data_IF_099725444343
#
_entry.id   IF_099725444343
#
_cell.length_a   1.000
_cell.length_b   1.000
_cell.length_c   1.000
_cell.angle_alpha   90.00
_cell.angle_beta   90.00
_cell.angle_gamma   90.00
#
_symmetry.space_group_name_H-M   'P 1'
#
loop_
_entity.id
_entity.type
_entity.pdbx_description
1 polymer ?
#
# COMPACT_ATOMS: atom_id res chain seq x y z
N UNK A 1 14.99 8.53 -20.01
CA UNK A 1 15.87 7.45 -19.53
C UNK A 1 15.31 8.34 -17.96
N UNK A 2 15.02 7.32 -16.90
CA UNK A 2 14.89 7.31 -15.69
C UNK A 2 16.16 7.74 -15.06
N UNK A 3 16.44 8.42 -13.88
CA UNK A 3 16.94 8.33 -13.03
C UNK A 3 17.42 6.95 -12.17
N UNK A 4 18.13 6.40 -11.94
CA UNK A 4 18.62 5.16 -10.78
C UNK A 4 18.96 5.77 -9.81
N UNK A 5 18.03 5.54 -8.66
CA UNK A 5 18.24 5.74 -7.41
C UNK A 5 19.74 5.01 -7.10
N UNK A 6 20.08 5.29 -5.67
CA UNK A 6 21.20 4.98 -4.60
C UNK A 6 20.79 3.47 -4.84
N UNK A 7 21.19 2.26 -4.66
CA UNK A 7 21.27 0.48 -4.32
C UNK A 7 20.63 1.05 -2.57
N UNK A 8 19.25 0.40 -2.10
CA UNK A 8 19.09 0.96 -1.24
C UNK A 8 19.39 -0.24 0.15
N UNK A 9 19.37 0.77 1.78
CA UNK A 9 20.12 -0.08 2.29
C UNK A 9 18.88 -1.22 3.31
N UNK A 10 19.29 -2.13 3.69
CA UNK A 10 18.84 -2.93 4.59
C UNK A 10 18.39 -2.11 5.97
N UNK A 11 17.16 -1.53 5.95
CA UNK A 11 16.71 -1.10 7.52
C UNK A 11 16.52 -1.89 8.79
N UNK A 12 15.64 -3.30 8.06
CA UNK A 12 15.42 -4.39 9.34
C UNK A 12 14.85 -5.55 8.27
N UNK A 13 14.90 -6.52 9.06
CA UNK A 13 14.80 -8.42 8.57
C UNK A 13 13.90 -8.76 9.73
N UNK A 14 14.18 -10.32 9.36
CA UNK A 14 13.67 -11.18 10.35
C UNK A 14 12.11 -11.08 10.61
N UNK A 15 11.08 -10.91 9.75
CA UNK A 15 9.80 -10.31 9.81
C UNK A 15 9.47 -11.12 8.90
N UNK A 16 8.33 -11.38 9.22
CA UNK A 16 7.06 -12.55 8.38
C UNK A 16 6.66 -11.12 7.03
N UNK A 17 5.45 -11.87 6.28
CA UNK A 17 5.16 -11.11 5.10
C UNK A 17 4.83 -9.47 5.80
N UNK A 18 4.89 -8.69 4.87
CA UNK A 18 5.08 -7.44 5.33
C UNK A 18 3.96 -6.43 4.22
N UNK A 19 3.15 -5.39 4.61
CA UNK A 19 2.46 -5.02 3.80
C UNK A 19 2.17 -3.08 4.12
N UNK A 20 1.52 -2.52 3.62
CA UNK A 20 0.88 -1.05 4.27
C UNK A 20 1.72 -0.53 4.38
N UNK A 21 2.80 -0.31 3.69
CA UNK A 21 4.13 0.73 4.94
C UNK A 21 3.28 2.15 5.17
N UNK A 22 3.74 2.82 6.20
CA UNK A 22 2.90 4.23 5.89
C UNK A 22 4.04 5.09 6.89
N UNK A 23 4.48 6.10 6.76
CA UNK A 23 5.56 6.58 7.97
C UNK A 23 4.74 7.93 8.47
N UNK A 24 4.67 7.34 9.96
CA UNK A 24 3.44 8.10 11.23
C UNK A 24 4.31 8.70 11.98
N UNK A 25 4.43 9.49 12.82
CA UNK A 25 5.19 10.11 14.63
C UNK A 25 6.69 9.30 14.30
N UNK A 26 7.15 9.60 13.29
CA UNK A 26 8.66 9.37 13.09
C UNK A 26 9.20 7.94 13.11
N UNK A 27 8.05 7.20 12.42
CA UNK A 27 8.48 5.57 12.69
C UNK A 27 7.70 5.02 11.20
N UNK A 28 8.69 4.01 10.50
CA UNK A 28 7.75 3.37 9.45
C UNK A 28 6.41 2.26 9.98
N UNK A 29 5.93 2.55 9.76
CA UNK A 29 4.66 1.87 10.11
C UNK A 29 3.91 0.83 9.51
N UNK A 30 3.58 -0.31 9.81
CA UNK A 30 3.60 -1.13 8.49
C UNK A 30 2.24 -2.55 8.78
N UNK A 31 1.79 -3.23 7.81
CA UNK A 31 0.75 -4.11 8.38
C UNK A 31 1.89 -5.75 7.90
N UNK A 32 1.95 -6.36 9.51
CA UNK A 32 2.74 -7.67 9.65
C UNK A 32 1.48 -8.82 9.44
N UNK A 33 1.50 -9.22 8.04
CA UNK A 33 0.22 -10.30 8.11
C UNK A 33 0.57 -11.67 8.24
N UNK A 34 1.87 -11.82 8.26
CA UNK A 34 2.41 -12.90 8.87
C UNK A 34 2.18 -13.52 9.80
N UNK A 35 1.83 -12.30 10.79
CA UNK A 35 1.88 -12.21 12.24
C UNK A 35 0.76 -11.58 13.31
N UNK A 36 -0.38 -10.96 12.65
CA UNK A 36 -1.35 -10.18 12.57
C UNK A 36 -1.19 -9.17 13.55
N UNK A 37 -0.08 -8.47 13.51
CA UNK A 37 0.15 -7.12 14.16
C UNK A 37 1.00 -6.46 13.48
N UNK A 38 0.41 -4.92 13.92
CA UNK A 38 0.85 -3.40 13.62
C UNK A 38 2.16 -3.18 13.80
N UNK A 39 3.31 -3.24 13.67
CA UNK A 39 4.69 -2.89 13.86
C UNK A 39 5.01 -2.01 13.79
N UNK A 40 5.51 -0.87 14.38
CA UNK A 40 6.53 0.30 14.12
C UNK A 40 7.96 -0.24 14.05
N UNK A 41 8.72 0.92 13.25
CA UNK A 41 10.04 0.34 12.51
C UNK A 41 10.86 1.93 12.89
N UNK A 42 12.00 2.01 13.88
CA UNK A 42 12.39 3.42 13.74
C UNK A 42 13.51 3.34 12.57
N UNK A 43 14.40 4.46 12.45
CA UNK A 43 15.72 4.69 11.80
C UNK A 43 16.75 3.79 12.06
N UNK A 44 16.84 3.26 13.09
CA UNK A 44 18.12 2.51 13.36
C UNK A 44 17.49 0.74 13.49
N UNK A 45 16.52 0.89 12.62
CA UNK A 45 15.69 -1.02 12.84
C UNK A 45 15.47 -1.24 13.79
N UNK A 46 14.62 -0.78 14.92
CA UNK A 46 14.43 -1.29 15.75
C UNK A 46 12.61 -1.32 15.97
N UNK A 47 12.39 -2.62 16.28
CA UNK A 47 10.58 -3.07 16.08
C UNK A 47 9.91 -3.23 17.51
N UNK A 48 8.97 -2.39 17.21
CA UNK A 48 7.89 -2.14 18.06
C UNK A 48 6.27 -2.61 17.76
N UNK A 49 5.56 -3.84 18.05
CA UNK A 49 4.46 -4.05 17.98
C UNK A 49 3.30 -3.30 18.95
N UNK A 50 2.92 -2.24 17.75
CA UNK A 50 2.07 -1.24 18.51
C UNK A 50 0.24 -1.46 18.40
N UNK A 51 0.26 -2.08 17.67
CA UNK A 51 -1.19 -1.84 17.83
C UNK A 51 -2.00 -4.06 17.61
N UNK A 52 -2.63 -4.58 17.64
CA UNK A 52 -3.33 -5.73 17.28
C UNK A 52 -3.76 -5.54 15.40
N UNK A 53 -3.18 -6.17 14.50
CA UNK A 53 -4.09 -6.43 13.16
C UNK A 53 -5.05 -7.42 13.05
N UNK A 54 -4.83 -7.85 11.85
CA UNK A 54 -5.54 -8.94 11.14
C UNK A 54 -4.94 -10.47 11.46
N UNK A 55 -5.43 -11.54 11.95
CA UNK A 55 -5.09 -12.51 11.47
C UNK A 55 -5.10 -13.53 9.94
N UNK A 56 -5.34 -12.06 9.28
CA UNK A 56 -5.88 -12.81 7.21
C UNK A 56 -4.88 -12.00 6.60
N UNK A 57 -4.94 -12.31 5.34
CA UNK A 57 -3.84 -11.26 4.46
C UNK A 57 -5.24 -10.40 3.80
N UNK A 58 -5.12 -9.02 3.46
CA UNK A 58 -5.76 -7.97 2.65
C UNK A 58 -5.90 -7.27 3.85
N UNK A 59 -5.13 -6.56 4.81
CA UNK A 59 -5.64 -5.57 5.62
C UNK A 59 -4.42 -4.61 5.39
N UNK A 60 -4.89 -2.87 5.79
CA UNK A 60 -3.77 -2.16 5.69
C UNK A 60 -3.84 -1.35 6.88
N UNK A 61 -3.57 -0.01 6.98
CA UNK A 61 -3.46 0.68 8.11
C UNK A 61 -3.59 2.59 7.61
N UNK A 62 -3.89 3.15 8.32
CA UNK A 62 -4.19 4.66 7.87
C UNK A 62 -4.88 5.70 9.29
N UNK A 63 -4.63 6.93 9.21
CA UNK A 63 -4.99 7.82 10.54
C UNK A 63 -5.83 8.80 9.73
N UNK A 64 -6.71 9.28 10.95
CA UNK A 64 -7.51 10.07 11.07
C UNK A 64 -6.70 11.15 10.88
N UNK A 65 -7.14 12.47 11.14
CA UNK A 65 -6.46 13.86 11.05
C UNK A 65 -6.69 14.18 12.79
N UNK A 66 -7.63 13.52 13.66
CA UNK A 66 -7.20 13.39 15.08
C UNK A 66 -6.05 12.28 15.61
N UNK A 67 -5.24 11.76 14.49
CA UNK A 67 -4.18 10.86 15.08
C UNK A 67 -4.37 9.58 15.55
N UNK A 68 -5.81 9.37 14.95
CA UNK A 68 -6.26 7.63 15.74
C UNK A 68 -6.23 6.92 14.62
N UNK A 69 -5.68 5.54 14.78
CA UNK A 69 -5.44 4.72 13.85
C UNK A 69 -6.34 3.83 13.16
N UNK A 70 -6.57 4.09 11.96
CA UNK A 70 -7.44 2.85 11.32
C UNK A 70 -6.77 1.70 11.19
N UNK A 71 -7.48 0.50 11.14
CA UNK A 71 -6.73 -0.90 10.69
C UNK A 71 -8.30 -2.05 9.97
N UNK A 72 -8.08 -2.05 8.40
CA UNK A 72 -8.78 -2.54 7.29
C UNK A 72 -8.70 -4.12 8.13
N UNK A 73 -9.53 -4.81 6.94
CA UNK A 73 -9.63 -6.14 7.08
C UNK A 73 -11.17 -6.71 6.61
N UNK A 74 -12.06 -7.36 7.34
CA UNK A 74 -13.57 -8.04 6.89
C UNK A 74 -14.60 -6.52 7.79
N UNK A 75 -13.79 -6.03 8.59
CA UNK A 75 -14.07 -5.10 9.32
C UNK A 75 -13.03 -3.46 9.51
N UNK A 76 -13.66 -2.67 9.50
CA UNK A 76 -12.53 -1.41 9.49
C UNK A 76 -12.58 -1.13 11.02
N UNK A 77 -11.42 -0.97 11.83
CA UNK A 77 -11.86 -0.82 13.57
C UNK A 77 -10.61 0.40 13.76
N UNK A 78 -10.74 1.18 14.68
CA UNK A 78 -9.61 2.04 15.49
C UNK A 78 -9.46 2.20 16.41
N UNK A 79 -8.11 2.10 16.76
CA UNK A 79 -7.78 2.64 18.32
C UNK A 79 -7.43 3.36 18.48
N UNK A 80 -8.14 3.82 19.54
CA UNK A 80 -8.22 4.54 20.52
C UNK A 80 -6.96 5.02 21.47
N UNK A 81 -6.99 6.27 21.97
CA UNK A 81 -5.44 6.52 22.44
C UNK A 81 -5.03 6.22 23.99
N UNK A 82 -5.89 5.37 24.34
CA UNK A 82 -5.96 4.42 24.94
C UNK A 82 -5.72 3.38 25.27
N UNK A 83 -5.21 2.59 23.82
CA UNK A 83 -5.21 1.52 22.98
C UNK A 83 -6.30 0.62 22.77
N UNK A 84 -7.16 0.75 23.38
CA UNK A 84 -8.29 0.12 22.93
C UNK A 84 -9.18 -0.24 21.87
N UNK A 85 -9.36 -1.36 21.01
CA UNK A 85 -9.96 -1.24 19.40
C UNK A 85 -11.32 -0.96 19.67
N UNK A 86 -12.13 -0.27 18.79
CA UNK A 86 -13.25 -0.21 18.75
C UNK A 86 -14.04 -0.40 17.23
N UNK A 87 -15.03 -0.85 16.79
CA UNK A 87 -15.40 -1.22 15.32
C UNK A 87 -15.62 0.16 14.84
N UNK A 88 -15.20 0.65 13.83
CA UNK A 88 -15.35 2.07 13.08
C UNK A 88 -16.59 1.41 11.76
N UNK A 89 -16.47 0.64 11.41
CA UNK A 89 -17.52 0.59 10.60
C UNK A 89 -17.75 -1.33 10.13
N UNK A 90 -19.01 -1.54 9.87
CA UNK A 90 -19.20 -3.22 9.50
C UNK A 90 -18.27 -3.73 8.73
N UNK A 91 -17.92 -2.90 7.73
CA UNK A 91 -17.21 -3.09 6.54
C UNK A 91 -15.97 -2.42 6.32
N UNK A 92 -15.40 -3.56 5.73
CA UNK A 92 -13.93 -2.79 5.74
C UNK A 92 -13.38 -3.12 4.55
N UNK A 93 -12.14 -3.30 4.15
CA UNK A 93 -11.60 -4.34 2.66
C UNK A 93 -9.85 -4.45 3.12
N UNK A 94 -9.47 -4.20 1.36
CA UNK A 94 -7.85 -4.83 1.70
C UNK A 94 -7.37 -3.82 2.15
N UNK A 95 -7.01 -2.66 1.33
CA UNK A 95 -6.36 -1.07 1.56
C UNK A 95 -7.20 0.03 1.94
N UNK A 96 -6.20 0.90 2.56
CA UNK A 96 -6.94 2.22 2.86
C UNK A 96 -6.48 3.31 2.36
N UNK A 97 -7.26 4.38 2.31
CA UNK A 97 -6.80 5.51 1.95
C UNK A 97 -7.89 6.72 2.64
N UNK A 98 -7.36 8.11 3.29
CA UNK A 98 -7.67 8.85 4.08
C UNK A 98 -7.32 9.87 3.31
N UNK A 99 -8.08 11.20 3.15
CA UNK A 99 -8.03 12.22 2.29
C UNK A 99 -7.84 13.37 3.98
N UNK A 100 -7.69 14.73 3.59
CA UNK A 100 -7.41 16.53 4.40
C UNK A 100 -9.12 15.86 5.05
N UNK A 101 -9.86 16.02 4.50
CA UNK A 101 -11.27 15.60 5.00
C UNK A 101 -12.09 14.80 6.00
N UNK A 102 -11.19 13.98 6.30
CA UNK A 102 -11.19 13.05 7.12
C UNK A 102 -12.44 11.76 6.21
N UNK A 103 -12.14 11.66 4.86
CA UNK A 103 -13.21 10.51 4.04
C UNK A 103 -12.24 9.74 3.97
N UNK A 104 -12.76 8.34 4.69
CA UNK A 104 -12.22 7.18 4.59
C UNK A 104 -12.55 5.95 3.31
N UNK A 105 -11.51 6.01 2.32
CA UNK A 105 -11.87 5.13 1.37
C UNK A 105 -11.36 3.82 1.86
N UNK A 106 -11.88 2.89 1.47
CA UNK A 106 -11.64 1.21 1.48
C UNK A 106 -11.42 0.66 -0.08
N UNK A 107 -11.00 -0.51 -0.26
CA UNK A 107 -10.99 -1.17 -1.69
C UNK A 107 -11.30 -2.44 -1.24
N UNK A 108 -11.58 -3.43 -2.33
CA UNK A 108 -11.63 -4.86 -2.00
C UNK A 108 -11.85 -5.38 -3.63
N UNK A 109 -12.10 -6.65 -3.25
CA UNK A 109 -12.98 -7.71 -4.46
C UNK A 109 -13.66 -8.44 -3.68
N UNK A 110 -14.56 -8.76 -4.58
CA UNK A 110 -15.28 -10.03 -3.80
C UNK A 110 -15.04 -11.65 -4.56
N UNK A 111 -14.17 -12.03 -4.60
CA UNK A 111 -13.67 -13.28 -4.78
C UNK A 111 -12.92 -13.91 -4.41
N UNK A 112 -12.55 -15.52 -4.11
CA UNK A 112 -11.60 -16.33 -3.34
C UNK A 112 -10.68 -16.21 -4.15
N UNK A 113 -9.36 -15.04 -3.84
CA UNK A 113 -8.22 -14.73 -4.35
C UNK A 113 -7.42 -16.25 -4.02
N UNK A 114 -7.26 -16.28 -2.56
CA UNK A 114 -6.14 -17.29 -1.86
C UNK A 114 -7.01 -18.84 -2.54
N UNK A 115 -8.11 -19.18 -2.73
CA UNK A 115 -8.84 -20.49 -3.23
C UNK A 115 -8.99 -20.81 -4.72
N UNK A 116 -8.28 -20.06 -5.10
CA UNK A 116 -8.06 -19.87 -6.93
C UNK A 116 -9.35 -19.38 -7.45
N UNK A 117 -10.49 -18.60 -6.94
CA UNK A 117 -11.46 -18.10 -7.22
C UNK A 117 -11.11 -17.30 -8.90
N UNK A 118 -12.49 -17.44 -9.98
CA UNK A 118 -12.39 -16.98 -11.07
C UNK A 118 -12.22 -14.67 -10.59
N UNK A 119 -11.37 -14.26 -11.43
CA UNK A 119 -11.33 -12.41 -10.84
C UNK A 119 -12.42 -12.07 -10.79
N UNK A 120 -12.70 -11.53 -9.79
CA UNK A 120 -13.93 -10.34 -10.41
C UNK A 120 -13.72 -9.01 -10.09
N UNK A 121 -14.30 -7.95 -10.79
CA UNK A 121 -14.16 -6.42 -10.25
C UNK A 121 -14.02 -6.04 -8.81
N UNK A 122 -13.18 -5.38 -8.67
CA UNK A 122 -13.28 -4.79 -7.27
C UNK A 122 -14.06 -3.26 -7.24
N UNK A 123 -13.78 -2.87 -6.33
CA UNK A 123 -14.88 -1.70 -5.62
C UNK A 123 -14.25 -0.69 -4.84
N UNK A 124 -14.38 0.27 -4.95
CA UNK A 124 -14.06 1.81 -3.61
C UNK A 124 -15.50 1.57 -2.94
N UNK A 125 -15.18 1.69 -1.77
CA UNK A 125 -16.03 2.45 -0.40
C UNK A 125 -15.78 3.34 -0.05
N UNK A 126 -16.55 4.35 0.55
CA UNK A 126 -16.25 5.17 0.99
C UNK A 126 -17.20 5.03 2.82
N UNK A 127 -16.38 5.05 3.91
CA UNK A 127 -17.13 5.05 5.25
C UNK A 127 -17.29 6.83 5.78
N UNK A 128 -18.79 6.64 6.16
CA UNK A 128 -18.76 8.25 6.71
C UNK A 128 -18.73 7.88 8.14
N UNK A 129 -18.54 9.23 8.84
CA UNK A 129 -18.26 9.20 10.14
C UNK A 129 -19.09 7.92 11.23
N UNK A 130 -20.44 7.57 10.73
CA UNK A 130 -21.31 6.89 11.48
C UNK A 130 -20.75 5.28 10.92
N UNK A 131 -20.09 5.08 10.13
CA UNK A 131 -19.46 3.81 9.97
C UNK A 131 -20.80 3.22 9.03
N UNK A 132 -21.37 4.21 8.11
CA UNK A 132 -22.02 3.70 7.40
C UNK A 132 -20.94 3.25 6.12
N UNK A 133 -20.88 2.42 5.06
CA UNK A 133 -19.95 2.52 4.14
C UNK A 133 -21.32 2.34 2.80
N UNK A 134 -20.70 2.93 1.72
CA UNK A 134 -20.94 3.15 0.29
C UNK A 134 -20.05 2.92 -0.89
N UNK A 135 -20.59 2.31 -1.88
CA UNK A 135 -19.70 2.00 -3.00
C UNK A 135 -19.63 3.15 -3.89
N UNK A 136 -18.71 4.12 -4.22
CA UNK A 136 -18.37 4.86 -5.27
C UNK A 136 -17.12 5.11 -6.05
N UNK A 137 -17.23 3.69 -6.52
CA UNK A 137 -16.09 3.21 -7.24
C UNK A 137 -16.51 1.86 -7.56
N UNK A 138 -16.71 1.44 -8.98
CA UNK A 138 -16.46 0.01 -9.14
C UNK A 138 -15.82 -0.54 -10.55
N UNK A 139 -15.50 -2.08 -10.79
CA UNK A 139 -15.18 -2.34 -12.04
C UNK A 139 -13.32 -1.81 -11.89
N UNK A 140 -12.91 -2.31 -10.49
CA UNK A 140 -11.39 -2.11 -10.45
C UNK A 140 -10.68 -3.41 -10.66
N UNK A 141 -9.80 -3.54 -11.67
CA UNK A 141 -9.13 -4.96 -11.81
C UNK A 141 -7.81 -5.07 -10.66
N UNK A 142 -8.43 -5.63 -9.37
CA UNK A 142 -7.69 -6.51 -8.60
C UNK A 142 -7.00 -4.83 -7.67
N UNK A 143 -8.04 -4.13 -7.06
CA UNK A 143 -7.56 -3.20 -6.40
C UNK A 143 -7.26 -3.10 -5.14
N UNK A 144 -5.88 -2.20 -5.29
CA UNK A 144 -4.74 -2.61 -4.35
C UNK A 144 -4.32 -1.09 -3.73
N UNK A 145 -3.15 -0.64 -3.50
CA UNK A 145 -2.43 0.41 -2.84
C UNK A 145 -3.29 1.72 -3.43
N UNK A 146 -3.75 2.82 -2.33
CA UNK A 146 -4.47 3.86 -2.59
C UNK A 146 -3.68 5.32 -2.02
N UNK A 147 -3.56 5.81 -2.95
CA UNK A 147 -3.05 7.57 -2.48
C UNK A 147 -4.00 8.75 -2.83
N UNK A 148 -4.16 9.74 -1.92
CA UNK A 148 -4.55 10.75 -2.27
C UNK A 148 -3.76 12.20 -2.39
N UNK A 149 -4.08 13.12 -3.36
CA UNK A 149 -3.01 13.79 -3.49
C UNK A 149 -2.81 15.29 -2.77
N UNK A 150 -1.45 15.42 -2.53
CA UNK A 150 -1.28 16.49 -1.39
C UNK A 150 -2.27 17.60 -1.31
N UNK A 151 -2.90 18.35 -2.30
CA UNK A 151 -3.94 18.96 -2.63
C UNK A 151 -5.46 18.23 -2.09
N UNK A 152 -5.72 16.92 -1.87
CA UNK A 152 -6.81 16.53 -1.60
C UNK A 152 -7.87 15.98 -2.80
N UNK A 153 -7.70 16.67 -3.71
CA UNK A 153 -8.59 16.88 -4.93
C UNK A 153 -8.97 15.36 -5.72
N UNK A 154 -7.96 14.40 -5.83
CA UNK A 154 -7.61 13.28 -6.61
C UNK A 154 -7.10 11.83 -5.53
N UNK A 155 -7.60 10.98 -5.64
CA UNK A 155 -7.43 9.61 -5.21
C UNK A 155 -7.18 8.75 -6.58
N UNK A 156 -5.61 8.15 -6.07
CA UNK A 156 -4.85 7.44 -7.20
C UNK A 156 -5.23 6.01 -6.66
N UNK A 157 -5.54 5.25 -7.30
CA UNK A 157 -5.43 3.91 -6.89
C UNK A 157 -4.55 2.97 -7.77
N UNK A 158 -3.98 1.35 -7.48
CA UNK A 158 -3.42 0.15 -8.06
C UNK A 158 -4.40 -0.45 -8.84
N UNK A 159 -4.29 -0.68 -9.78
CA UNK A 159 -5.24 -1.94 -10.44
C UNK A 159 -4.32 -3.21 -10.60
N UNK A 160 -4.09 -3.43 -9.90
CA UNK A 160 -2.56 -4.61 -10.21
C UNK A 160 -2.91 -5.73 -10.95
N UNK A 161 -4.00 -6.30 -11.78
CA UNK A 161 -4.46 -7.51 -12.42
C UNK A 161 -4.40 -6.25 -14.51
N UNK A 162 -4.74 -4.93 -14.17
CA UNK A 162 -4.61 -4.53 -15.27
C UNK A 162 -3.21 -3.93 -15.40
N UNK A 163 -1.97 -3.91 -14.52
CA UNK A 163 -0.75 -3.32 -14.39
C UNK A 163 -0.57 -1.90 -14.93
N UNK A 164 -1.82 -1.01 -14.11
CA UNK A 164 -1.97 0.89 -13.96
C UNK A 164 -2.29 0.81 -12.92
N UNK A 165 -1.78 2.11 -13.35
CA UNK A 165 -2.63 3.30 -11.69
C UNK A 165 -4.10 4.18 -12.55
N UNK A 166 -4.86 3.78 -11.72
CA UNK A 166 -5.98 4.68 -12.26
C UNK A 166 -6.62 5.96 -11.12
N UNK A 167 -6.80 7.06 -11.61
CA UNK A 167 -7.21 8.35 -11.22
C UNK A 167 -8.70 8.41 -10.87
N UNK A 168 -9.46 9.59 -9.82
CA UNK A 168 -10.36 9.77 -9.68
C UNK A 168 -10.39 10.75 -8.87
N UNK A 169 -11.71 12.12 -9.07
CA UNK A 169 -11.76 13.31 -8.80
C UNK A 169 -12.67 13.28 -7.53
N UNK A 170 -12.05 13.57 -6.40
CA UNK A 170 -12.55 13.56 -5.13
C UNK A 170 -13.57 14.85 -4.81
N UNK A 171 -14.49 14.29 -4.93
CA UNK A 171 -15.66 15.56 -4.92
C UNK A 171 -16.12 16.13 -3.35
N UNK A 172 -16.72 17.14 -2.54
CA UNK A 172 -16.52 17.52 -1.32
C UNK A 172 -17.51 16.96 -0.06
N UNK A 173 -18.06 15.38 -0.56
CA UNK A 173 -18.85 14.91 -0.09
C UNK A 173 -18.08 13.26 -0.07
N UNK A 174 -16.53 13.29 -0.53
CA UNK A 174 -16.12 11.96 -0.92
C UNK A 174 -16.46 11.33 -2.12
N UNK A 175 -17.58 11.69 -2.90
CA UNK A 175 -17.87 11.01 -3.83
C UNK A 175 -17.05 10.81 -4.93
N UNK A 176 -16.27 9.78 -5.74
CA UNK A 176 -15.70 9.70 -6.83
C UNK A 176 -15.89 9.56 -8.05
N UNK A 177 -15.26 10.84 -9.22
CA UNK A 177 -15.63 10.88 -10.58
C UNK A 177 -15.07 11.10 -11.33
N UNK A 178 -14.98 11.09 -12.63
CA UNK A 178 -13.48 11.62 -13.88
C UNK A 178 -12.68 10.35 -13.42
N UNK A 179 -13.24 9.11 -13.55
CA UNK A 179 -12.00 7.74 -14.00
C UNK A 179 -11.02 8.36 -14.70
N UNK A 180 -9.86 7.91 -15.12
CA UNK A 180 -8.82 8.04 -16.23
C UNK A 180 -7.90 7.61 -15.83
N UNK A 181 -6.84 6.50 -16.45
CA UNK A 181 -5.41 6.65 -16.02
C UNK A 181 -4.44 7.37 -15.96
N UNK A 182 -4.00 7.14 -14.57
CA UNK A 182 -2.58 8.35 -14.46
C UNK A 182 -1.87 7.33 -15.13
N UNK A 183 -1.30 6.00 -15.23
CA UNK A 183 -0.12 5.38 -15.32
C UNK A 183 -0.26 4.10 -15.99
N UNK A 184 -0.18 3.29 -16.82
CA UNK A 184 -0.24 1.98 -17.67
C UNK A 184 1.27 1.20 -17.82
N UNK A 185 1.39 0.08 -17.79
CA UNK A 185 2.50 -1.00 -18.06
C UNK A 185 3.30 -0.89 -16.69
N UNK A 186 2.93 -1.23 -15.36
CA UNK A 186 3.55 -1.07 -14.06
C UNK A 186 2.66 -2.60 -13.98
N UNK A 187 3.14 -2.64 -12.35
CA UNK A 187 3.38 -3.62 -11.82
C UNK A 187 2.79 -3.45 -10.29
N UNK A 188 1.84 -2.70 -10.12
CA UNK A 188 1.05 -2.11 -9.17
C UNK A 188 0.76 -2.88 -7.94
N UNK A 189 1.08 -2.20 -7.02
CA UNK A 189 0.51 -2.95 -5.57
C UNK A 189 0.44 -2.02 -3.97
N UNK A 190 0.93 -1.98 -3.64
CA UNK A 190 0.82 -0.96 -2.23
C UNK A 190 1.85 0.51 -2.96
N UNK A 191 1.14 1.84 -3.27
CA UNK A 191 2.13 2.86 -3.80
C UNK A 191 2.12 4.19 -2.68
N UNK A 192 2.70 4.74 -2.35
CA UNK A 192 2.98 6.26 -1.97
C UNK A 192 3.05 7.22 -3.16
N UNK A 193 2.97 8.58 -2.66
CA UNK A 193 2.78 9.46 -3.24
C UNK A 193 4.06 10.46 -2.68
N UNK A 194 4.25 11.33 -2.99
CA UNK A 194 5.86 12.28 -2.98
C UNK A 194 4.88 13.93 -2.50
N UNK A 195 5.62 14.43 -2.45
CA UNK A 195 4.77 16.33 -2.25
C UNK A 195 4.77 16.80 -3.78
N UNK A 196 5.76 16.51 -4.77
CA UNK A 196 5.37 17.01 -5.60
C UNK A 196 4.12 16.07 -6.70
N UNK A 197 3.79 15.47 -6.29
CA UNK A 197 2.45 14.83 -6.82
C UNK A 197 3.10 13.12 -7.89
N UNK A 198 4.37 12.72 -7.46
CA UNK A 198 5.13 11.72 -8.71
C UNK A 198 4.62 10.72 -7.46
N UNK A 199 3.91 9.34 -7.84
CA UNK A 199 3.19 8.51 -7.25
C UNK A 199 4.73 7.17 -7.43
N UNK A 200 5.41 6.42 -6.16
CA UNK A 200 5.97 5.70 -6.22
C UNK A 200 5.22 4.20 -5.98
N UNK A 201 5.61 3.51 -7.24
CA UNK A 201 4.85 1.94 -7.36
C UNK A 201 5.83 1.05 -8.30
N UNK A 202 5.72 -0.35 -8.36
CA UNK A 202 6.11 -1.33 -8.33
C UNK A 202 5.70 -1.29 -9.92
N UNK A 203 7.08 -2.06 -10.61
CA UNK A 203 7.19 -2.75 -12.18
C UNK A 203 7.41 -3.71 -12.46
N UNK A 204 6.71 -3.77 -13.76
CA UNK A 204 6.67 -5.17 -14.50
C UNK A 204 7.39 -5.38 -15.57
N UNK A 205 8.92 -5.52 -15.49
CA UNK A 205 10.14 -5.21 -15.82
C UNK A 205 11.03 -6.05 -14.79
N UNK A 206 10.18 -6.72 -13.76
CA UNK A 206 11.02 -7.67 -12.85
C UNK A 206 10.69 -9.30 -13.67
N UNK A 207 11.64 -9.84 -12.68
CA UNK A 207 12.30 -11.37 -13.16
C UNK A 207 10.77 -11.93 -12.55
N UNK A 208 9.73 -11.71 -11.93
CA UNK A 208 8.26 -12.40 -11.46
C UNK A 208 7.55 -12.29 -12.63
N UNK A 209 7.53 -11.31 -12.92
CA UNK A 209 6.35 -10.37 -14.19
C UNK A 209 7.22 -10.89 -15.75
N UNK A 210 8.25 -10.94 -16.05
CA UNK A 210 8.85 -11.36 -17.18
C UNK A 210 9.44 -12.84 -17.49
N UNK A 211 9.53 -13.54 -16.67
CA UNK A 211 10.31 -14.77 -16.54
C UNK A 211 11.77 -14.53 -17.20
N UNK A 212 12.50 -13.92 -16.67
CA UNK A 212 13.87 -13.53 -17.81
C UNK A 212 14.69 -13.08 -16.10
N UNK A 213 15.54 -14.12 -16.27
CA UNK A 213 16.29 -14.33 -14.71
C UNK A 213 17.42 -13.17 -14.79
N UNK A 214 17.57 -12.38 -15.55
CA UNK A 214 18.31 -11.51 -15.56
C UNK A 214 18.18 -10.23 -15.46
N UNK A 215 16.46 -10.07 -15.29
CA UNK A 215 15.52 -8.87 -15.10
C UNK A 215 15.60 -9.14 -13.12
N UNK A 216 16.10 -7.43 -12.26
CA UNK A 216 15.95 -7.57 -11.42
C UNK A 216 14.33 -8.35 -10.51
N UNK A 217 14.70 -9.02 -9.42
CA UNK A 217 13.97 -9.64 -8.48
C UNK A 217 12.55 -8.76 -7.85
N UNK A 218 13.14 -7.37 -7.87
CA UNK A 218 12.19 -6.31 -7.53
C UNK A 218 12.73 -5.42 -8.02
N UNK A 219 11.55 -4.25 -8.56
CA UNK A 219 11.74 -2.69 -8.71
C UNK A 219 10.73 -1.83 -8.28
N UNK A 220 11.07 -0.70 -7.86
CA UNK A 220 9.97 0.81 -7.56
C UNK A 220 10.53 1.66 -8.77
N UNK A 221 8.98 2.37 -8.98
CA UNK A 221 9.44 3.94 -10.15
C UNK A 221 8.62 4.63 -9.48
N UNK A 222 8.89 6.09 -9.70
CA UNK A 222 8.07 7.33 -9.45
C UNK A 222 8.08 7.55 -10.63
N UNK A 223 6.90 7.37 -10.62
CA UNK A 223 5.44 7.94 -12.49
C UNK A 223 5.33 9.00 -11.83
N UNK A 224 4.90 10.16 -12.70
CA UNK A 224 3.86 11.27 -12.99
C UNK A 224 2.69 10.92 -13.52
N UNK A 225 1.50 11.95 -13.28
CA UNK A 225 0.60 11.82 -14.40
C UNK A 225 0.88 11.83 -15.66
N UNK A 226 0.02 10.75 -16.26
CA UNK A 226 0.62 10.57 -18.11
C UNK A 226 1.23 9.66 -18.14
N UNK A 227 2.35 8.89 -17.12
CA UNK A 227 2.56 7.77 -16.97
C UNK A 227 4.53 7.93 -17.15
N UNK A 228 4.95 9.43 -17.06
CA UNK A 228 6.24 9.89 -17.53
C UNK A 228 7.06 9.27 -16.00
N UNK A 229 8.11 8.29 -15.89
CA UNK A 229 8.93 7.12 -15.12
C UNK A 229 10.20 7.97 -15.33
N UNK A 230 10.27 8.98 -13.94
CA UNK A 230 11.56 9.59 -13.62
C UNK A 230 12.48 9.36 -12.80
N UNK A 231 12.00 8.27 -11.88
CA UNK A 231 13.35 7.54 -10.93
C UNK A 231 12.75 6.40 -11.09
N UNK A 232 14.04 5.35 -10.66
CA UNK A 232 13.90 3.92 -10.65
C UNK A 232 14.78 3.55 -9.43
N UNK A 233 14.29 2.64 -8.06
CA UNK A 233 15.48 1.52 -7.52
C UNK A 233 15.03 0.33 -7.81
N UNK A 234 16.09 -1.21 -7.69
CA UNK A 234 15.77 -2.08 -7.68
C UNK A 234 16.12 -3.07 -6.13
N UNK A 235 15.79 -3.82 -6.43
CA UNK A 235 15.82 -4.74 -4.49
C UNK A 235 15.98 -6.21 -5.44
N UNK A 236 16.71 -6.69 -4.33
CA UNK A 236 16.95 -8.30 -4.51
C UNK A 236 15.54 -9.35 -4.31
N UNK A 237 14.85 -8.56 -3.70
CA UNK A 237 13.08 -9.23 -3.53
C UNK A 237 12.34 -8.27 -4.38
N UNK A 238 10.86 -9.17 -4.49
CA UNK A 238 10.06 -8.44 -4.80
C UNK A 238 9.46 -6.87 -4.02
N UNK A 239 9.31 -6.53 -4.22
CA UNK A 239 8.75 -5.57 -3.79
C UNK A 239 7.28 -5.30 -3.44
N UNK A 240 6.35 -5.29 -2.83
CA UNK A 240 5.21 -5.27 -2.25
C UNK A 240 4.30 -4.13 -2.09
N UNK A 241 5.09 -3.08 -1.24
CA UNK A 241 4.50 -2.09 -0.38
C UNK A 241 5.51 -0.91 -0.22
N UNK A 242 5.31 0.45 -0.48
CA UNK A 242 6.71 1.71 0.04
C UNK A 242 6.40 2.82 0.44
N UNK A 243 6.63 3.35 1.26
CA UNK A 243 6.23 4.47 2.03
C UNK A 243 7.59 5.37 1.70
N UNK A 244 6.69 6.83 1.74
CA UNK A 244 7.68 8.04 1.60
C UNK A 244 7.81 8.44 3.19
N UNK A 245 9.25 9.04 4.00
CA UNK A 245 9.10 9.33 5.14
C UNK A 245 10.67 9.53 5.85
N UNK A 246 10.75 9.59 7.10
CA UNK A 246 12.03 10.16 7.29
C UNK A 246 12.10 11.82 8.20
N UNK A 247 13.24 12.48 8.68
CA UNK A 247 12.53 13.41 9.28
C UNK A 247 12.29 14.22 8.17
N UNK A 248 13.01 14.66 6.81
CA UNK A 248 13.38 15.43 6.26
C UNK A 248 11.84 14.47 4.81
N UNK A 249 11.40 13.74 4.95
CA UNK A 249 10.75 13.35 3.67
C UNK A 249 10.84 12.41 3.04
N UNK A 250 12.29 12.62 3.03
CA UNK A 250 12.98 12.10 1.72
C UNK A 250 14.02 10.46 1.88
N UNK A 251 13.44 9.66 2.26
CA UNK A 251 13.42 8.44 2.80
C UNK A 251 12.18 7.48 2.40
N UNK A 252 12.55 7.03 0.94
CA UNK A 252 11.97 5.82 0.02
C UNK A 252 11.81 4.42 0.90
N UNK A 253 11.26 3.70 1.69
CA UNK A 253 11.47 2.86 2.38
C UNK A 253 10.40 1.90 1.44
N UNK A 254 11.09 -0.09 0.96
CA UNK A 254 10.76 -0.60 0.06
C UNK A 254 10.22 -1.72 1.33
N UNK A 255 8.85 -2.25 0.98
CA UNK A 255 8.36 -3.58 1.99
C UNK A 255 8.80 -4.79 1.18
N UNK A 256 9.40 -5.30 1.03
CA UNK A 256 10.16 -6.67 0.15
C UNK A 256 9.93 -8.03 0.89
N UNK A 257 9.55 -8.80 0.13
CA UNK A 257 8.96 -10.57 1.06
C UNK A 257 9.66 -10.96 -0.33
N UNK A 258 9.78 -12.29 0.38
CA UNK A 258 10.12 -13.46 -0.91
C UNK A 258 8.63 -14.22 -1.20
N UNK A 259 8.57 -14.42 -2.57
CA UNK A 259 6.70 -14.72 -2.64
C UNK A 259 7.22 -15.34 -4.17
N UNK A 260 6.27 -16.70 -3.80
CA UNK A 260 6.76 -18.38 -4.73
C UNK A 260 5.20 -18.35 -5.17
N UNK A 261 4.31 -17.55 -5.52
CA UNK A 261 3.11 -17.76 -6.10
C UNK A 261 1.85 -18.09 -4.67
N UNK A 262 0.61 -17.83 -4.97
CA UNK A 262 -0.97 -18.12 -4.36
C UNK A 262 -0.83 -19.57 -3.62
N UNK A 263 -0.48 -20.32 -4.57
CA UNK A 263 0.01 -21.99 -4.16
C UNK A 263 0.72 -22.33 -2.83
N UNK A 264 1.39 -21.34 -2.24
CA UNK A 264 2.61 -21.32 -1.94
C UNK A 264 2.27 -20.28 -0.44
N UNK A 265 1.63 -19.69 -0.44
CA UNK A 265 1.11 -18.38 0.58
C UNK A 265 1.26 -18.85 2.09
N UNK A 266 0.74 -19.83 2.50
CA UNK A 266 1.00 -20.70 3.93
C UNK A 266 2.23 -20.76 4.21
N UNK A 267 2.98 -21.08 3.58
CA UNK A 267 4.64 -21.32 3.53
C UNK A 267 4.84 -19.56 3.62
N UNK A 268 4.98 -18.84 2.48
CA UNK A 268 5.35 -17.50 2.93
C UNK A 268 4.85 -16.73 4.24
N UNK A 269 3.83 -17.11 4.49
CA UNK A 269 3.26 -16.08 5.76
C UNK A 269 3.49 -16.70 7.32
N UNK A 270 4.58 -17.73 6.74
CA UNK A 270 4.99 -18.68 8.16
C UNK A 270 6.70 -17.85 8.36
N UNK A 271 7.11 -17.71 6.60
CA UNK A 271 8.78 -17.65 6.68
C UNK A 271 8.85 -15.99 7.61
N UNK A 272 10.37 -15.94 7.60
CA UNK A 272 10.48 -14.62 7.45
C UNK A 272 11.67 -14.06 7.29
N UNK A 273 11.17 -13.82 6.27
CA UNK A 273 12.46 -13.65 5.01
C UNK A 273 11.96 -12.19 4.77
N UNK A 274 10.65 -11.48 5.20
CA UNK A 274 10.49 -10.22 4.99
C UNK A 274 11.52 -9.16 5.21
N UNK A 275 11.97 -7.94 4.20
CA UNK A 275 13.08 -7.72 4.55
C UNK A 275 12.61 -6.04 3.80
N UNK A 276 13.05 -5.18 4.86
CA UNK A 276 12.57 -3.84 5.12
C UNK A 276 14.24 -2.99 4.48
N UNK A 277 13.97 -1.95 3.27
CA UNK A 277 15.59 -1.51 2.71
C UNK A 277 14.60 0.03 2.88
N UNK A 278 15.61 0.77 2.70
CA UNK A 278 15.62 2.36 2.47
C UNK A 278 16.30 2.71 1.64
N UNK A 279 15.78 3.60 0.97
CA UNK A 279 16.86 4.68 0.08
C UNK A 279 17.04 6.28 -0.08
N UNK A 280 17.56 7.23 0.11
CA UNK A 280 16.74 8.52 -0.17
C UNK A 280 16.14 9.05 -1.57
N UNK A 281 15.44 9.66 -1.62
CA UNK A 281 14.80 10.34 -3.03
C UNK A 281 15.68 12.15 -3.29
N UNK A 282 15.22 12.23 -4.07
CA UNK A 282 16.12 13.73 -4.51
C UNK A 282 15.36 14.75 -4.08
N UNK A 283 13.99 14.99 -3.47
CA UNK A 283 13.30 15.77 -3.30
C UNK A 283 12.41 15.51 -1.72
#
# INVERSE_FOLDING_TARGET
>A
MSTMLPTPRLLADGLKMVESGRWHDGRLWLAHWGSGEVIAVDLAGNKEVVAPGRNTMGWSLAWLSDGRLLVSGEELTRVEPYGSTVRHSAQGGNELAVDPADHVFVNGADFDFVGGGAPEPGWIRLIDEDGTARDVAGDIDFPNGMVVTPDGSTLVIAESFAGRLSAFDIGPDGALSGRRTWADGLGPDGICIDPEGGIWTQTADTAAHTGDDNAPAGAVVRVLDGGEITHRVETDLPCFSCALGGPDGRHLFLLCNEFEGVDQLEAVLSRRSARIYVTDVPF
#
